data_IF_752173975643
#
_entry.id   IF_752173975643
#
_cell.length_a   1.000
_cell.length_b   1.000
_cell.length_c   1.000
_cell.angle_alpha   90.00
_cell.angle_beta   90.00
_cell.angle_gamma   90.00
#
_symmetry.space_group_name_H-M   'P 1'
#
loop_
_entity.id
_entity.type
_entity.pdbx_description
1 polymer ?
#
# COMPACT_ATOMS: atom_id res chain seq x y z
N UNK A 1 14.49 15.28 25.24
CA UNK A 1 14.23 16.61 24.09
C UNK A 1 13.19 16.16 23.27
N UNK A 2 12.82 17.46 22.37
CA UNK A 2 11.69 17.05 21.21
C UNK A 2 12.49 17.59 20.18
N UNK A 3 12.36 17.06 18.93
CA UNK A 3 13.15 17.37 17.72
C UNK A 3 11.85 18.76 17.34
N UNK A 4 12.62 19.23 16.47
CA UNK A 4 12.45 19.97 15.47
C UNK A 4 11.47 19.60 14.10
N UNK A 5 10.27 19.47 14.25
CA UNK A 5 9.54 19.34 12.76
C UNK A 5 9.64 20.25 11.67
N UNK A 6 10.42 19.79 10.54
CA UNK A 6 10.56 21.14 9.59
C UNK A 6 9.49 20.73 8.24
N UNK A 7 8.76 22.10 8.10
CA UNK A 7 7.34 21.60 7.01
C UNK A 7 7.98 21.83 5.68
N UNK A 8 7.36 20.99 4.65
CA UNK A 8 7.89 21.20 3.45
C UNK A 8 7.49 21.63 2.80
N UNK A 9 8.04 21.78 1.66
CA UNK A 9 8.02 23.10 0.22
C UNK A 9 6.64 22.16 -0.01
N UNK A 10 5.50 23.10 -0.70
CA UNK A 10 4.55 22.17 -1.71
C UNK A 10 4.74 21.44 -2.42
N UNK A 11 3.87 19.90 -1.94
CA UNK A 11 4.18 19.08 -3.16
C UNK A 11 3.14 19.03 -4.02
N UNK A 12 3.66 18.80 -5.19
CA UNK A 12 2.84 18.83 -6.52
C UNK A 12 2.46 17.66 -6.69
N UNK A 13 0.69 18.05 -7.18
CA UNK A 13 -0.09 17.18 -7.44
C UNK A 13 -1.06 16.76 -9.07
N UNK A 14 -0.58 15.56 -9.08
CA UNK A 14 -1.55 15.04 -10.28
C UNK A 14 -3.14 14.97 -10.22
N UNK A 15 -3.76 15.84 -11.04
CA UNK A 15 -5.27 15.53 -11.14
C UNK A 15 -5.11 14.89 -12.58
N UNK A 16 -5.41 13.16 -12.35
CA UNK A 16 -5.80 12.52 -13.39
C UNK A 16 -6.82 12.31 -13.86
N UNK A 17 -6.92 12.83 -14.88
CA UNK A 17 -8.55 12.00 -15.40
C UNK A 17 -8.20 10.19 -16.14
N UNK A 18 -8.63 9.55 -15.95
CA UNK A 18 -8.73 8.36 -16.01
C UNK A 18 -9.09 8.03 -17.31
N UNK A 19 -8.57 7.10 -18.33
CA UNK A 19 -8.58 6.16 -19.31
C UNK A 19 -9.77 5.49 -19.41
N UNK A 20 -10.71 4.93 -19.93
CA UNK A 20 -11.46 3.95 -19.66
C UNK A 20 -10.68 2.22 -19.66
N UNK A 21 -10.49 1.42 -19.33
CA UNK A 21 -10.17 0.11 -19.94
C UNK A 21 -11.28 -1.10 -19.83
N UNK A 22 -11.37 -2.08 -18.72
CA UNK A 22 -12.28 -2.53 -18.46
C UNK A 22 -13.07 -2.78 -17.33
N UNK A 23 -13.77 -3.56 -17.37
CA UNK A 23 -14.35 -3.83 -15.85
C UNK A 23 -14.86 -5.10 -15.64
N UNK A 24 -14.55 -5.22 -14.12
CA UNK A 24 -14.61 -6.39 -13.37
C UNK A 24 -15.50 -6.36 -12.29
N UNK A 25 -16.69 -7.32 -12.08
CA UNK A 25 -17.48 -7.20 -10.77
C UNK A 25 -17.64 -8.64 -10.25
N UNK A 26 -18.49 -8.47 -9.20
CA UNK A 26 -18.28 -9.19 -8.52
C UNK A 26 -19.91 -9.34 -7.78
N UNK A 27 -20.46 -10.50 -7.49
CA UNK A 27 -21.75 -10.94 -6.65
C UNK A 27 -21.58 -10.72 -5.69
N UNK A 28 -22.66 -10.82 -4.49
CA UNK A 28 -22.33 -11.36 -2.87
C UNK A 28 -21.15 -10.55 -2.11
N UNK A 29 -21.18 -9.07 -2.34
CA UNK A 29 -20.27 -8.64 -1.80
C UNK A 29 -20.27 -8.92 -0.25
N UNK A 30 -19.18 -8.79 0.75
CA UNK A 30 -19.37 -8.68 2.23
C UNK A 30 -18.55 -7.39 2.38
N UNK A 31 -19.53 -6.67 3.23
CA UNK A 31 -18.50 -5.11 3.61
C UNK A 31 -18.66 -5.53 5.02
N UNK A 32 -17.09 -4.86 5.83
CA UNK A 32 -17.07 -5.10 7.05
C UNK A 32 -17.69 -3.81 7.46
N UNK A 33 -18.54 -3.64 8.63
CA UNK A 33 -19.50 -2.55 9.13
C UNK A 33 -20.57 -1.77 9.02
N UNK A 34 -21.60 -3.39 8.80
CA UNK A 34 -23.19 -3.56 8.73
C UNK A 34 -23.85 -2.84 7.84
N UNK A 35 -23.33 -2.66 6.87
CA UNK A 35 -24.06 -2.20 5.67
C UNK A 35 -24.36 -3.28 4.64
N UNK A 36 -24.41 -4.50 5.13
CA UNK A 36 -23.81 -5.68 3.74
C UNK A 36 -25.64 -5.73 3.10
N UNK A 37 -26.72 -5.21 3.75
CA UNK A 37 -28.22 -5.58 2.55
C UNK A 37 -28.34 -4.67 1.73
N UNK A 38 -27.91 -3.47 1.64
CA UNK A 38 -28.09 -2.48 0.29
C UNK A 38 -26.68 -2.61 -0.79
N UNK A 39 -26.04 -2.86 -0.94
CA UNK A 39 -24.68 -3.22 -1.90
C UNK A 39 -24.95 -4.74 -1.88
N UNK A 40 -24.65 -5.38 -2.95
CA UNK A 40 -24.99 -6.44 -3.59
C UNK A 40 -23.70 -7.05 -4.90
N UNK A 41 -23.50 -5.71 -5.00
CA UNK A 41 -22.43 -5.98 -6.25
C UNK A 41 -21.50 -4.90 -6.17
N UNK A 42 -20.04 -5.32 -6.70
CA UNK A 42 -19.32 -3.95 -6.52
C UNK A 42 -18.64 -4.39 -7.89
N UNK A 43 -18.41 -3.06 -8.23
CA UNK A 43 -17.92 -2.69 -9.93
C UNK A 43 -16.59 -2.10 -9.91
N UNK A 44 -15.15 -2.86 -10.32
CA UNK A 44 -14.15 -2.15 -10.22
C UNK A 44 -13.77 -1.93 -11.69
N UNK A 45 -13.67 -0.84 -11.86
CA UNK A 45 -13.45 -0.26 -13.38
C UNK A 45 -11.63 -0.17 -13.17
N UNK A 46 -10.79 -1.00 -13.64
CA UNK A 46 -9.54 -0.93 -14.21
C UNK A 46 -9.40 0.25 -15.52
N UNK A 47 -8.79 1.36 -14.86
CA UNK A 47 -8.52 2.48 -15.58
C UNK A 47 -7.20 2.43 -15.70
N UNK A 48 -6.57 3.78 -17.12
CA UNK A 48 -5.43 3.97 -17.18
C UNK A 48 -5.03 5.19 -17.73
N UNK A 49 -3.64 5.73 -17.36
CA UNK A 49 -3.06 7.21 -17.23
C UNK A 49 -1.74 7.12 -18.25
N UNK A 50 -1.06 8.24 -18.18
CA UNK A 50 0.11 8.11 -18.92
C UNK A 50 1.37 8.69 -17.73
N UNK A 51 0.48 9.29 -16.71
CA UNK A 51 1.61 10.18 -15.76
C UNK A 51 1.96 8.81 -14.69
N UNK A 52 1.19 7.73 -14.27
CA UNK A 52 1.78 6.55 -13.28
C UNK A 52 3.14 5.96 -14.29
N UNK A 53 3.56 5.71 -13.46
CA UNK A 53 5.56 5.42 -13.53
C UNK A 53 4.88 3.68 -14.31
N UNK A 54 5.15 2.79 -15.35
CA UNK A 54 5.36 1.27 -15.51
C UNK A 54 5.49 0.62 -14.91
N UNK A 55 5.61 -0.39 -14.55
CA UNK A 55 6.47 -1.50 -13.53
C UNK A 55 8.25 -1.70 -14.19
N UNK A 56 8.39 -1.15 -12.99
CA UNK A 56 10.40 -1.28 -13.27
C UNK A 56 10.71 -2.57 -14.28
N UNK A 57 9.92 -3.27 -13.82
CA UNK A 57 10.55 -4.93 -14.89
C UNK A 57 9.43 -5.05 -15.98
N UNK A 58 9.72 -6.40 -17.26
CA UNK A 58 8.60 -5.95 -17.75
C UNK A 58 9.24 -7.64 -17.85
N UNK A 59 8.35 -8.37 -16.99
CA UNK A 59 8.71 -10.11 -16.85
C UNK A 59 8.00 -10.43 -17.54
N UNK A 60 8.03 -11.93 -17.91
CA UNK A 60 7.20 -12.67 -18.51
C UNK A 60 6.22 -13.40 -17.75
N UNK A 61 5.24 -13.90 -17.89
CA UNK A 61 4.65 -14.67 -16.67
C UNK A 61 5.41 -15.67 -16.05
N UNK A 62 5.85 -16.96 -16.72
CA UNK A 62 6.67 -17.77 -16.13
C UNK A 62 7.74 -17.58 -15.30
N UNK A 63 8.22 -16.25 -15.36
CA UNK A 63 9.79 -15.11 -14.74
C UNK A 63 8.34 -14.86 -12.96
N UNK A 64 7.31 -14.32 -13.15
CA UNK A 64 6.45 -13.66 -11.89
C UNK A 64 5.72 -15.55 -11.35
N UNK A 65 5.72 -15.76 -11.95
CA UNK A 65 5.16 -17.34 -11.37
C UNK A 65 6.52 -17.95 -10.90
N UNK A 66 7.71 -18.08 -11.41
CA UNK A 66 8.67 -18.96 -10.36
C UNK A 66 9.01 -17.78 -9.41
N UNK A 67 8.82 -16.51 -9.39
CA UNK A 67 9.36 -15.85 -8.28
C UNK A 67 7.95 -15.76 -7.02
N UNK A 68 6.80 -15.90 -7.57
CA UNK A 68 5.94 -16.48 -6.78
C UNK A 68 6.11 -17.18 -5.82
N UNK A 69 6.20 -18.93 -6.72
CA UNK A 69 6.67 -19.78 -6.07
C UNK A 69 7.79 -20.22 -5.31
N UNK A 70 8.75 -19.39 -5.58
CA UNK A 70 9.97 -19.41 -4.42
C UNK A 70 9.62 -17.86 -3.46
N UNK A 71 8.52 -17.53 -3.77
CA UNK A 71 8.30 -16.80 -2.33
C UNK A 71 8.58 -15.51 -1.69
N UNK A 72 9.42 -14.44 -2.90
CA UNK A 72 10.18 -13.50 -2.99
C UNK A 72 9.62 -13.10 -4.48
N UNK A 73 8.65 -12.27 -4.50
CA UNK A 73 8.31 -11.58 -5.72
C UNK A 73 8.92 -9.77 -5.92
N UNK A 74 9.56 -9.83 -6.56
CA UNK A 74 10.17 -8.92 -7.05
C UNK A 74 9.36 -7.91 -7.78
N UNK A 75 8.44 -8.46 -8.67
CA UNK A 75 7.99 -7.78 -9.30
C UNK A 75 6.70 -6.88 -8.80
N UNK A 76 6.59 -5.56 -9.08
CA UNK A 76 5.78 -4.55 -8.41
C UNK A 76 5.08 -3.81 -9.67
N UNK A 77 3.52 -3.97 -9.50
CA UNK A 77 2.96 -2.94 -10.24
C UNK A 77 2.42 -1.64 -9.61
N UNK A 78 2.90 -0.27 -10.18
CA UNK A 78 2.11 0.72 -9.54
C UNK A 78 0.88 0.70 -10.26
N UNK A 79 -0.23 0.86 -8.80
CA UNK A 79 -1.58 1.54 -9.17
C UNK A 79 -2.15 2.55 -7.82
N UNK A 80 -2.94 3.03 -8.22
CA UNK A 80 -4.02 3.80 -7.19
C UNK A 80 -5.35 2.74 -7.28
N UNK A 81 -5.76 3.11 -6.03
CA UNK A 81 -7.14 2.75 -5.80
C UNK A 81 -7.85 4.23 -5.29
N UNK A 82 -8.97 4.18 -6.31
CA UNK A 82 -9.85 5.58 -6.10
C UNK A 82 -11.07 5.52 -4.58
N UNK A 83 -11.46 6.45 -4.57
CA UNK A 83 -12.45 6.02 -3.57
C UNK A 83 -13.83 5.07 -3.68
N UNK A 84 -14.46 4.72 -2.86
CA UNK A 84 -16.11 3.88 -2.90
C UNK A 84 -16.83 5.25 -3.57
N UNK A 85 -17.28 5.21 -4.59
CA UNK A 85 -18.70 5.47 -5.15
C UNK A 85 -20.07 4.52 -5.27
N UNK A 86 -21.12 5.01 -5.62
CA UNK A 86 -22.66 4.19 -4.86
C UNK A 86 -22.93 4.59 -6.74
N UNK A 87 -22.94 3.50 -8.00
CA UNK A 87 -24.17 3.33 -8.82
C UNK A 87 -25.00 2.85 -8.76
N UNK A 88 -26.12 2.84 -9.84
CA UNK A 88 -27.00 2.30 -10.21
C UNK A 88 -27.13 1.11 -11.53
N UNK A 89 -26.90 -0.02 -11.12
CA UNK A 89 -26.63 -0.58 -12.29
C UNK A 89 -28.07 -0.95 -13.13
N UNK A 90 -27.79 -1.86 -14.07
CA UNK A 90 -29.13 -2.12 -15.39
C UNK A 90 -30.37 -2.57 -14.05
N UNK A 91 -30.66 -3.18 -13.04
CA UNK A 91 -31.42 -3.72 -12.59
C UNK A 91 -32.27 -2.42 -11.60
N UNK A 92 -31.45 -1.18 -11.80
CA UNK A 92 -31.64 0.11 -10.97
C UNK A 92 -31.30 -0.22 -9.31
N UNK A 93 -30.31 -0.78 -9.03
CA UNK A 93 -30.20 -1.52 -7.61
C UNK A 93 -28.44 -0.76 -7.36
N UNK A 94 -28.36 -0.34 -5.74
CA UNK A 94 -27.47 0.72 -5.58
C UNK A 94 -26.31 -0.48 -5.53
N UNK A 95 -25.32 -0.29 -6.02
CA UNK A 95 -23.94 -0.87 -6.24
C UNK A 95 -22.75 -0.15 -6.12
N UNK A 96 -21.79 -0.76 -6.07
CA UNK A 96 -20.86 -0.21 -4.99
C UNK A 96 -19.98 0.13 -6.27
N UNK A 97 -19.21 1.13 -6.81
CA UNK A 97 -18.16 1.42 -8.04
C UNK A 97 -16.48 1.99 -7.20
N UNK A 98 -15.26 1.15 -8.00
CA UNK A 98 -14.34 1.73 -7.72
C UNK A 98 -13.65 1.64 -8.74
N UNK A 99 -12.17 2.94 -8.89
CA UNK A 99 -11.76 3.18 -10.38
C UNK A 99 -10.34 2.68 -9.83
N UNK A 100 -9.65 1.61 -10.14
CA UNK A 100 -8.35 1.31 -10.19
C UNK A 100 -7.46 1.64 -11.11
N UNK A 101 -6.63 2.90 -11.05
CA UNK A 101 -5.98 3.54 -12.09
C UNK A 101 -4.38 2.65 -12.33
N UNK A 102 -3.99 2.25 -13.51
CA UNK A 102 -2.89 2.07 -13.97
C UNK A 102 -1.44 2.82 -14.54
N UNK A 103 -0.64 2.68 -14.96
CA UNK A 103 0.01 2.92 -16.34
C UNK A 103 -0.74 2.79 -17.57
N UNK A 104 -0.15 3.02 -18.44
CA UNK A 104 -1.45 2.94 -20.03
C UNK A 104 -0.07 2.52 -21.07
N UNK A 105 0.93 1.89 -20.74
CA UNK A 105 1.90 1.26 -21.25
C UNK A 105 1.92 -0.36 -21.09
N UNK A 106 1.44 -0.34 -19.38
CA UNK A 106 1.40 -1.34 -19.02
C UNK A 106 0.15 -2.23 -19.22
N UNK A 107 -1.22 -1.32 -19.41
CA UNK A 107 -2.27 -1.49 -19.65
C UNK A 107 -2.29 -1.84 -20.84
N UNK A 108 -1.86 -1.29 -22.04
CA UNK A 108 -1.47 -1.84 -23.09
C UNK A 108 -1.46 -2.89 -23.43
N UNK A 109 -0.12 -3.16 -22.83
CA UNK A 109 1.05 -4.46 -23.12
C UNK A 109 0.15 -5.56 -22.39
N UNK A 110 0.09 -5.53 -21.22
CA UNK A 110 -0.73 -7.10 -20.65
C UNK A 110 -2.05 -7.02 -20.15
N UNK A 111 -3.07 -5.83 -20.51
CA UNK A 111 -4.23 -5.99 -19.99
C UNK A 111 -5.24 -5.61 -20.81
N UNK A 112 -5.04 -4.83 -22.26
CA UNK A 112 -6.00 -4.65 -22.97
C UNK A 112 -6.37 -5.67 -23.84
N UNK A 113 -5.52 -6.86 -23.69
CA UNK A 113 -6.11 -8.11 -24.77
C UNK A 113 -7.01 -8.76 -23.34
N UNK A 114 -7.95 -9.75 -24.18
CA UNK A 114 -8.90 -10.35 -23.53
C UNK A 114 -8.21 -12.07 -22.60
N UNK A 115 -7.51 -12.23 -24.06
CA UNK A 115 -6.19 -13.54 -24.03
C UNK A 115 -5.38 -13.66 -23.03
N UNK A 116 -4.86 -12.53 -22.71
CA UNK A 116 -4.00 -12.26 -21.70
C UNK A 116 -4.51 -12.49 -19.91
N UNK A 117 -4.87 -13.60 -19.37
CA UNK A 117 -5.53 -13.81 -18.05
C UNK A 117 -5.24 -13.99 -17.06
N UNK A 118 -3.48 -14.43 -17.22
CA UNK A 118 -2.49 -14.32 -16.42
C UNK A 118 -2.34 -13.07 -15.43
N UNK A 119 -2.22 -11.75 -16.41
CA UNK A 119 -1.66 -10.35 -16.03
C UNK A 119 -2.82 -9.67 -15.21
N UNK A 120 -3.90 -10.28 -16.09
CA UNK A 120 -5.65 -9.40 -15.77
C UNK A 120 -5.98 -10.02 -13.77
N UNK A 121 -5.80 -11.74 -13.75
CA UNK A 121 -5.21 -12.28 -12.62
C UNK A 121 -4.85 -12.05 -11.29
N UNK A 122 -3.24 -12.02 -11.80
CA UNK A 122 -2.56 -11.07 -10.60
C UNK A 122 -2.97 -10.01 -10.26
N UNK A 123 -3.40 -8.57 -11.39
CA UNK A 123 -3.74 -7.14 -11.00
C UNK A 123 -4.79 -7.51 -10.28
N UNK A 124 -5.90 -8.57 -10.14
CA UNK A 124 -7.45 -8.83 -9.53
C UNK A 124 -6.85 -9.26 -7.99
N UNK A 125 -5.95 -9.88 -8.20
CA UNK A 125 -5.49 -10.54 -6.85
C UNK A 125 -5.09 -9.16 -6.02
N UNK A 126 -4.16 -8.50 -6.77
CA UNK A 126 -3.07 -7.19 -5.88
C UNK A 126 -4.29 -5.96 -5.59
N UNK A 127 -5.31 -5.99 -6.60
CA UNK A 127 -6.26 -4.75 -6.07
C UNK A 127 -7.26 -5.26 -4.86
N UNK A 128 -7.68 -6.48 -5.30
CA UNK A 128 -8.69 -7.17 -4.42
C UNK A 128 -7.93 -6.96 -2.69
N UNK A 129 -7.29 -7.02 -2.76
CA UNK A 129 -6.36 -6.70 -1.10
C UNK A 129 -6.48 -5.84 -0.87
N UNK A 130 -5.38 -4.48 -1.48
CA UNK A 130 -5.55 -3.43 -1.53
C UNK A 130 -6.86 -2.31 -1.62
N UNK A 131 -8.54 -3.38 -2.14
CA UNK A 131 -9.58 -2.91 -1.52
C UNK A 131 -10.20 -3.07 -0.34
N UNK A 132 -9.85 -4.31 -0.28
CA UNK A 132 -10.39 -5.00 1.29
C UNK A 132 -9.57 -3.51 2.57
N UNK A 133 -8.12 -3.60 2.45
CA UNK A 133 -7.43 -2.98 3.17
C UNK A 133 -7.73 -1.50 3.21
N UNK A 134 -8.64 -0.84 2.18
CA UNK A 134 -8.54 0.76 2.16
C UNK A 134 -9.75 0.75 2.95
N UNK A 135 -10.84 -0.16 1.58
CA UNK A 135 -12.54 0.11 1.80
C UNK A 135 -13.60 -1.13 2.64
N UNK A 136 -12.59 -1.93 3.08
CA UNK A 136 -13.32 -3.03 4.14
C UNK A 136 -14.17 -4.04 3.25
N UNK A 137 -13.97 -4.08 1.84
CA UNK A 137 -14.71 -4.93 1.38
C UNK A 137 -14.25 -6.40 0.46
N UNK A 138 -14.63 -7.05 0.86
CA UNK A 138 -13.38 -8.56 0.70
C UNK A 138 -14.56 -8.89 -0.78
N UNK A 139 -13.89 -8.88 -1.72
CA UNK A 139 -13.91 -9.47 -2.77
C UNK A 139 -13.00 -10.81 -3.46
N UNK A 140 -14.06 -11.63 -3.65
CA UNK A 140 -13.02 -12.98 -4.15
C UNK A 140 -12.05 -12.84 -5.44
N UNK A 141 -10.89 -12.72 -5.44
CA UNK A 141 -10.03 -12.36 -6.77
C UNK A 141 -9.92 -13.67 -7.80
N UNK A 142 -10.51 -14.78 -7.24
CA UNK A 142 -10.53 -16.05 -8.39
C UNK A 142 -12.11 -15.94 -8.96
N UNK A 143 -13.21 -14.76 -8.73
CA UNK A 143 -14.54 -14.79 -8.79
C UNK A 143 -15.17 -13.36 -9.59
N UNK A 144 -13.95 -12.56 -10.29
CA UNK A 144 -13.83 -11.61 -11.23
C UNK A 144 -15.10 -11.94 -12.66
N UNK A 145 -16.13 -11.57 -12.45
CA UNK A 145 -16.58 -11.23 -14.20
C UNK A 145 -16.30 -10.43 -14.67
N UNK A 146 -15.91 -10.76 -15.47
CA UNK A 146 -15.24 -8.96 -16.58
C UNK A 146 -16.75 -9.23 -17.26
N UNK A 147 -16.68 -7.85 -17.80
CA UNK A 147 -17.63 -7.26 -18.45
C UNK A 147 -17.13 -6.93 -20.30
N UNK A 148 -18.13 -7.68 -20.69
CA UNK A 148 -17.28 -7.95 -22.00
C UNK A 148 -18.26 -6.66 -22.90
N UNK A 149 -18.72 -6.05 -22.85
CA UNK A 149 -19.21 -4.48 -23.78
C UNK A 149 -19.34 -3.50 -22.63
N UNK A 150 -18.83 -3.52 -21.81
CA UNK A 150 -18.44 -2.26 -21.17
C UNK A 150 -16.94 -2.04 -20.69
N UNK A 151 -16.38 -0.56 -20.70
CA UNK A 151 -15.27 -0.08 -20.81
C UNK A 151 -15.35 0.59 -19.14
N UNK A 152 -15.95 0.97 -19.13
CA UNK A 152 -16.25 1.97 -17.61
C UNK A 152 -17.97 1.77 -16.70
N UNK A 153 -18.24 1.87 -15.77
CA UNK A 153 -19.44 1.70 -15.28
C UNK A 153 -19.31 3.41 -14.48
N UNK A 154 -20.31 4.13 -14.62
CA UNK A 154 -20.85 4.98 -13.96
C UNK A 154 -19.58 6.19 -14.70
N UNK A 155 -19.61 7.46 -13.72
CA UNK A 155 -18.51 8.61 -14.62
C UNK A 155 -16.76 8.04 -13.22
N UNK A 156 -16.14 8.24 -14.30
CA UNK A 156 -14.58 8.03 -14.00
C UNK A 156 -14.24 9.30 -13.11
N UNK A 157 -13.79 9.04 -12.24
CA UNK A 157 -13.39 9.76 -11.21
C UNK A 157 -11.92 10.76 -11.29
N UNK A 158 -11.98 11.78 -10.98
CA UNK A 158 -10.84 12.55 -11.31
C UNK A 158 -9.65 11.98 -9.83
N UNK A 159 -8.62 11.04 -9.96
CA UNK A 159 -7.84 10.84 -9.14
C UNK A 159 -6.93 12.00 -8.85
N UNK A 160 -6.66 12.47 -7.69
CA UNK A 160 -5.65 13.01 -7.21
C UNK A 160 -4.25 12.00 -6.32
N UNK A 161 -3.26 12.20 -7.30
CA UNK A 161 -2.28 11.49 -7.05
C UNK A 161 -0.65 12.27 -6.89
N UNK A 162 -0.25 12.34 -5.60
CA UNK A 162 1.19 13.14 -5.00
C UNK A 162 2.37 12.66 -6.21
N UNK A 163 2.89 13.56 -6.70
CA UNK A 163 4.24 13.32 -7.29
C UNK A 163 4.82 13.08 -6.19
N UNK A 164 5.70 11.90 -6.22
CA UNK A 164 6.79 11.47 -6.00
C UNK A 164 7.89 12.10 -6.12
N UNK A 165 8.82 13.10 -5.75
CA UNK A 165 10.31 13.37 -6.59
C UNK A 165 11.09 12.65 -7.46
N UNK A 166 11.27 13.00 -8.86
CA UNK A 166 11.63 12.54 -9.62
C UNK A 166 13.41 12.13 -9.26
N UNK A 167 13.91 12.21 -7.83
CA UNK A 167 15.34 11.71 -8.02
C UNK A 167 15.37 10.59 -6.30
N UNK A 168 15.12 9.08 -7.34
CA UNK A 168 16.11 8.24 -6.61
C UNK A 168 17.12 8.09 -7.14
N UNK A 169 18.40 9.26 -5.89
CA UNK A 169 19.50 8.72 -6.36
C UNK A 169 20.01 7.96 -5.20
N UNK A 170 19.26 6.93 -5.11
CA UNK A 170 20.32 5.80 -4.26
C UNK A 170 19.75 4.60 -4.41
N UNK A 171 20.52 3.13 -5.35
CA UNK A 171 19.77 2.42 -6.05
C UNK A 171 21.03 1.25 -4.64
N UNK A 172 19.58 1.01 -3.84
CA UNK A 172 20.10 0.74 -2.96
C UNK A 172 20.65 -1.47 -3.14
N UNK A 173 22.15 -1.37 -3.31
CA UNK A 173 22.90 -2.48 -3.62
C UNK A 173 22.75 -3.87 -2.37
N UNK A 174 21.40 -4.53 -2.94
CA UNK A 174 21.29 -5.86 -1.98
C UNK A 174 22.51 -6.57 -1.68
N UNK A 175 23.24 -6.54 -0.55
CA UNK A 175 23.52 -7.74 0.22
C UNK A 175 23.15 -8.86 0.69
N UNK A 176 22.77 -9.95 -0.02
CA UNK A 176 22.33 -11.05 0.33
C UNK A 176 23.43 -11.49 2.19
N UNK A 177 22.53 -11.48 3.16
CA UNK A 177 23.08 -12.54 4.23
C UNK A 177 21.99 -13.50 4.25
N UNK A 178 22.23 -14.45 3.87
CA UNK A 178 21.86 -15.61 4.08
C UNK A 178 23.16 -16.65 4.84
N UNK A 179 22.64 -16.73 6.04
CA UNK A 179 23.31 -17.23 6.95
C UNK A 179 22.02 -17.58 8.28
N UNK A 180 21.65 -18.75 8.91
CA UNK A 180 21.22 -19.03 10.13
C UNK A 180 19.41 -18.82 10.51
N UNK A 181 19.01 -19.98 10.49
CA UNK A 181 19.18 -21.47 10.87
C UNK A 181 18.27 -22.65 10.42
N UNK A 182 18.21 -23.81 10.40
CA UNK A 182 17.89 -24.94 10.36
C UNK A 182 17.23 -25.47 11.96
N UNK A 183 16.44 -25.85 12.33
CA UNK A 183 15.82 -26.72 12.97
C UNK A 183 14.34 -26.82 13.54
N UNK A 184 13.61 -28.15 12.85
CA UNK A 184 12.27 -28.28 13.42
C UNK A 184 12.19 -28.98 14.64
N UNK A 185 11.53 -29.87 15.47
CA UNK A 185 10.12 -30.20 15.01
C UNK A 185 9.03 -30.07 16.04
N UNK A 186 7.51 -29.79 15.21
CA UNK A 186 6.21 -30.26 15.20
C UNK A 186 5.69 -30.08 16.30
N UNK A 187 4.72 -28.64 16.93
CA UNK A 187 3.63 -29.10 16.59
C UNK A 187 2.73 -27.68 16.91
N UNK A 188 2.16 -27.30 15.98
CA UNK A 188 2.08 -25.72 15.81
C UNK A 188 1.32 -25.45 14.20
N UNK A 189 0.79 -26.78 13.38
CA UNK A 189 0.51 -26.36 12.06
C UNK A 189 -0.96 -25.46 11.66
N UNK A 190 -1.39 -24.71 12.64
CA UNK A 190 -2.87 -23.77 12.46
C UNK A 190 -2.40 -22.51 12.69
N UNK A 191 -1.19 -21.96 13.10
CA UNK A 191 -1.21 -20.69 13.56
C UNK A 191 0.28 -20.20 12.32
N UNK A 192 1.00 -21.46 11.95
CA UNK A 192 2.13 -20.57 10.94
C UNK A 192 1.55 -19.90 9.65
N UNK A 193 0.35 -20.41 9.30
CA UNK A 193 -0.38 -20.29 7.35
C UNK A 193 -1.07 -18.93 7.70
N UNK A 194 -1.17 -18.55 9.09
CA UNK A 194 -1.83 -16.85 8.48
C UNK A 194 -0.55 -16.15 9.02
N UNK A 195 0.21 -16.38 9.99
CA UNK A 195 1.45 -16.21 9.80
C UNK A 195 1.89 -15.79 8.97
N UNK A 196 3.10 -16.85 7.91
CA UNK A 196 3.23 -16.61 6.42
C UNK A 196 2.50 -16.09 5.20
N UNK A 197 0.86 -16.28 5.44
CA UNK A 197 -0.12 -15.36 4.86
C UNK A 197 0.17 -14.00 5.03
N UNK A 198 0.35 -13.60 6.74
CA UNK A 198 0.13 -12.00 7.09
C UNK A 198 1.86 -11.63 6.73
N UNK A 199 3.21 -12.44 7.12
CA UNK A 199 3.94 -11.85 6.50
C UNK A 199 4.36 -11.20 4.59
N UNK A 200 3.65 -12.37 4.16
CA UNK A 200 3.62 -12.24 2.37
C UNK A 200 2.65 -11.20 2.15
N UNK A 201 1.58 -10.72 2.81
CA UNK A 201 0.94 -9.81 2.06
C UNK A 201 1.64 -8.61 3.08
N UNK A 202 2.36 -8.17 4.07
CA UNK A 202 3.29 -7.65 4.06
C UNK A 202 4.17 -7.06 3.40
N UNK A 203 4.63 -7.54 2.52
CA UNK A 203 5.96 -7.54 1.64
C UNK A 203 4.88 -7.33 0.58
N UNK A 204 3.84 -7.78 0.21
CA UNK A 204 3.14 -7.37 -0.93
C UNK A 204 2.70 -6.14 -1.33
N UNK A 205 2.74 -5.27 0.23
CA UNK A 205 2.05 -4.22 0.33
C UNK A 205 3.03 -3.21 0.58
N UNK A 206 4.43 -3.40 0.96
CA UNK A 206 5.44 -2.38 1.17
C UNK A 206 5.38 -1.62 2.53
N UNK A 207 4.35 -2.33 3.47
CA UNK A 207 4.35 -2.34 4.95
C UNK A 207 5.17 -3.19 5.84
N UNK A 208 6.74 -2.66 5.22
CA UNK A 208 7.46 -3.86 6.18
C UNK A 208 7.41 -3.24 7.17
N UNK A 209 7.06 -4.46 8.33
CA UNK A 209 7.32 -4.12 9.87
C UNK A 209 8.40 -3.80 9.98
N UNK A 210 8.64 -2.43 10.15
CA UNK A 210 10.18 -1.83 9.89
C UNK A 210 10.71 -2.07 11.79
N UNK A 211 11.63 -3.31 11.45
CA UNK A 211 11.88 -3.49 12.81
C UNK A 211 12.07 -2.68 13.98
N UNK A 212 12.01 -2.86 14.83
CA UNK A 212 12.18 -1.50 16.05
C UNK A 212 11.15 -0.31 16.12
N UNK A 213 9.94 -0.39 15.08
CA UNK A 213 9.14 0.11 15.15
C UNK A 213 7.70 -0.11 15.16
N UNK A 214 6.68 0.56 16.33
CA UNK A 214 5.92 0.05 17.00
C UNK A 214 4.51 1.18 16.63
N UNK A 215 3.50 1.12 16.06
CA UNK A 215 2.23 1.73 15.28
C UNK A 215 1.06 1.41 16.73
N UNK A 216 0.48 2.50 17.03
CA UNK A 216 -0.80 2.18 18.06
C UNK A 216 -1.68 3.74 17.33
N UNK A 217 -3.19 3.05 17.08
CA UNK A 217 -4.17 4.00 17.23
C UNK A 217 -4.58 4.07 18.50
N UNK A 218 -5.30 5.16 19.27
CA UNK A 218 -5.89 5.72 20.30
C UNK A 218 -7.09 6.16 19.95
N UNK A 219 -8.29 5.44 20.05
CA UNK A 219 -9.80 5.61 20.30
C UNK A 219 -9.77 6.26 18.92
N UNK A 220 -9.51 5.90 17.63
CA UNK A 220 -9.61 6.28 16.22
C UNK A 220 -9.16 7.43 15.75
N UNK A 221 -8.25 8.20 17.03
CA UNK A 221 -8.05 9.85 16.47
C UNK A 221 -6.96 10.04 16.62
N UNK A 222 -6.07 9.14 17.53
CA UNK A 222 -4.65 9.75 17.84
C UNK A 222 -3.45 8.67 17.48
N UNK A 223 -2.72 8.80 15.89
CA UNK A 223 -1.62 8.04 16.11
C UNK A 223 -0.56 8.08 16.81
N UNK A 224 -0.03 7.00 17.12
CA UNK A 224 1.69 6.84 18.31
C UNK A 224 1.93 5.89 17.37
N UNK A 225 3.82 6.38 17.47
CA UNK A 225 4.78 5.73 16.39
C UNK A 225 5.53 5.53 17.30
N UNK A 226 6.48 4.32 17.96
CA UNK A 226 7.58 4.43 18.78
C UNK A 226 8.38 4.06 17.85
N UNK A 227 9.69 4.03 17.69
CA UNK A 227 10.79 3.82 16.82
C UNK A 227 11.67 3.50 17.51
N UNK A 228 12.52 2.37 17.60
CA UNK A 228 13.50 2.44 18.49
C UNK A 228 14.86 2.17 17.95
N UNK A 229 15.39 3.06 18.27
CA UNK A 229 17.17 3.78 17.68
C UNK A 229 17.84 3.31 17.67
N UNK A 230 18.62 2.09 16.72
CA UNK A 230 19.72 1.51 16.98
C UNK A 230 20.27 1.36 15.58
N UNK A 231 21.64 1.46 15.57
CA UNK A 231 22.55 1.10 13.93
C UNK A 231 23.42 -0.23 14.53
N UNK A 232 23.38 -0.93 13.57
CA UNK A 232 24.37 -1.92 13.69
C UNK A 232 24.58 -2.67 14.95
N UNK A 233 23.41 -2.91 15.73
CA UNK A 233 22.84 -3.30 17.03
C UNK A 233 23.29 -2.53 18.44
N UNK A 234 23.56 -1.18 18.06
CA UNK A 234 24.01 -0.27 18.87
C UNK A 234 23.27 0.78 19.22
N UNK A 235 22.62 0.91 20.54
CA UNK A 235 21.96 2.00 20.90
C UNK A 235 21.90 3.67 20.48
N UNK A 236 21.41 4.28 20.08
CA UNK A 236 21.61 5.88 19.41
C UNK A 236 21.54 6.72 20.95
N UNK A 237 21.97 6.60 21.72
CA UNK A 237 21.85 7.46 22.95
C UNK A 237 22.02 9.41 22.88
N UNK A 238 22.39 9.78 22.14
CA UNK A 238 22.21 11.19 22.11
C UNK A 238 21.06 11.90 20.89
N UNK A 239 19.99 12.15 21.17
CA UNK A 239 18.72 12.77 20.25
C UNK A 239 19.10 13.37 19.01
N UNK A 240 20.47 14.09 19.69
CA UNK A 240 20.91 15.87 17.88
C UNK A 240 20.84 15.19 17.40
N UNK A 241 21.78 13.63 17.65
CA UNK A 241 22.36 13.24 15.94
C UNK A 241 20.66 12.87 15.30
N UNK A 242 19.84 12.52 15.98
CA UNK A 242 18.49 12.27 14.98
C UNK A 242 17.89 13.56 14.86
N UNK A 243 17.41 13.78 13.09
CA UNK A 243 16.63 14.68 12.41
C UNK A 243 15.27 13.40 11.82
N UNK A 244 14.29 14.36 12.45
CA UNK A 244 12.67 14.22 11.91
C UNK A 244 11.95 14.75 10.93
N UNK A 245 11.83 14.01 9.90
CA UNK A 245 11.03 14.72 9.10
C UNK A 245 9.68 14.04 8.94
N UNK A 246 8.27 15.05 8.79
CA UNK A 246 6.89 14.02 9.31
C UNK A 246 6.41 14.77 8.39
N UNK A 247 5.23 14.42 7.59
CA UNK A 247 4.64 14.49 6.52
C UNK A 247 3.53 14.15 6.93
N UNK A 248 2.08 14.39 6.29
CA UNK A 248 0.63 13.69 6.74
C UNK A 248 1.00 12.41 6.38
N UNK A 249 1.27 11.95 5.23
CA UNK A 249 1.50 10.18 4.95
C UNK A 249 3.03 9.78 4.76
N UNK A 250 3.92 10.22 5.54
CA UNK A 250 5.19 9.50 5.96
C UNK A 250 6.02 10.26 7.09
N UNK A 251 6.79 9.31 7.67
CA UNK A 251 7.82 9.35 8.95
C UNK A 251 8.72 9.07 8.28
N UNK A 252 10.11 10.33 8.29
CA UNK A 252 11.63 9.80 7.89
C UNK A 252 12.32 10.17 8.73
N UNK A 253 13.13 9.33 9.59
CA UNK A 253 13.96 9.65 10.36
C UNK A 253 15.50 9.38 9.68
N UNK A 254 16.48 10.36 9.95
CA UNK A 254 18.32 10.14 9.34
C UNK A 254 18.80 10.56 11.02
N UNK A 255 19.54 9.74 10.46
CA UNK A 255 21.15 9.72 11.69
C UNK A 255 22.29 10.89 11.25
N UNK A 256 22.77 11.26 11.56
CA UNK A 256 23.67 12.79 11.41
C UNK A 256 23.10 13.61 9.69
N UNK A 257 21.91 13.37 9.62
CA UNK A 257 22.05 14.03 8.32
C UNK A 257 22.02 13.11 6.80
N UNK A 258 22.76 12.53 7.25
CA UNK A 258 23.20 11.46 6.49
C UNK A 258 22.99 9.98 6.26
N UNK A 259 22.24 9.60 7.30
CA UNK A 259 21.87 8.32 7.01
C UNK A 259 20.50 7.77 7.34
N UNK A 260 19.56 7.31 6.22
CA UNK A 260 18.12 6.93 7.18
C UNK A 260 18.14 5.82 7.70
N UNK A 261 17.26 6.03 9.25
CA UNK A 261 16.84 4.71 9.98
C UNK A 261 15.53 4.62 10.39
N UNK A 262 14.95 5.77 9.80
CA UNK A 262 13.60 5.03 9.53
C UNK A 262 12.79 6.04 8.33
N UNK A 263 12.33 5.02 7.37
CA UNK A 263 11.84 6.07 5.98
C UNK A 263 10.23 5.34 6.08
N UNK A 264 9.34 5.33 6.27
CA UNK A 264 8.16 4.49 6.10
C UNK A 264 7.10 5.70 5.58
N UNK A 265 5.78 5.00 5.00
CA UNK A 265 4.35 5.56 4.70
C UNK A 265 3.63 5.51 5.96
N UNK A 266 2.78 6.18 6.28
CA UNK A 266 1.68 6.23 7.45
C UNK A 266 0.54 5.62 7.25
N UNK A 267 -0.19 4.80 7.88
CA UNK A 267 -1.21 4.57 7.42
C UNK A 267 -2.72 5.29 7.84
N UNK A 268 -2.26 6.32 8.02
CA UNK A 268 -3.37 7.58 8.42
C UNK A 268 -2.83 8.59 7.85
N UNK A 269 -3.63 9.50 7.45
CA UNK A 269 -3.00 11.04 7.45
C UNK A 269 -3.14 11.71 8.60
N UNK A 270 -2.22 12.43 9.07
CA UNK A 270 -1.63 12.88 10.13
C UNK A 270 -1.71 14.66 10.18
N UNK A 271 -2.75 14.73 11.67
CA UNK A 271 -2.20 16.36 11.01
C UNK A 271 -1.38 17.05 12.11
N UNK A 272 0.08 17.30 10.91
CA UNK A 272 0.99 17.97 11.43
C UNK A 272 1.35 18.94 12.71
N UNK A 273 0.09 19.83 12.63
CA UNK A 273 -0.04 21.10 13.76
C UNK A 273 -0.29 20.54 15.10
N UNK A 274 -0.86 19.11 15.30
CA UNK A 274 -0.94 18.47 16.77
C UNK A 274 0.28 17.66 16.82
N UNK A 275 0.83 17.24 15.90
CA UNK A 275 2.36 16.21 15.92
C UNK A 275 3.02 16.42 16.96
N UNK A 276 3.84 15.77 18.07
CA UNK A 276 4.51 15.17 19.03
C UNK A 276 5.56 14.52 18.75
N UNK A 277 6.60 14.92 19.18
CA UNK A 277 8.06 14.26 19.40
C UNK A 277 8.55 14.25 20.59
N UNK A 278 9.22 12.53 20.93
CA UNK A 278 9.64 12.61 22.21
C UNK A 278 10.75 11.31 22.91
N UNK A 279 12.29 11.63 22.06
CA UNK A 279 12.82 10.77 22.57
C UNK A 279 13.03 10.10 24.41
N UNK A 280 12.71 8.63 23.99
CA UNK A 280 12.96 8.05 25.44
C UNK A 280 14.82 7.36 26.04
N UNK A 281 15.11 7.66 26.78
CA UNK A 281 16.71 7.37 26.70
C UNK A 281 16.57 6.04 27.23
N UNK A 282 15.76 5.26 28.43
CA UNK A 282 15.89 4.16 29.09
C UNK A 282 15.64 3.03 27.76
N UNK A 283 15.13 3.29 26.84
CA UNK A 283 14.72 2.71 26.10
C UNK A 283 15.20 2.89 24.17
N UNK A 284 15.77 3.70 24.41
CA UNK A 284 16.51 4.50 23.17
C UNK A 284 15.78 4.37 21.79
N UNK A 285 14.44 4.82 21.88
CA UNK A 285 13.64 5.17 21.43
C UNK A 285 12.50 6.49 20.78
N UNK A 286 12.74 6.94 19.54
CA UNK A 286 11.70 7.88 19.46
C UNK A 286 10.37 7.70 18.78
N UNK A 287 9.26 8.57 19.92
CA UNK A 287 7.99 8.21 20.26
C UNK A 287 7.40 9.63 19.13
N UNK A 288 6.43 9.44 18.65
CA UNK A 288 5.79 10.26 17.67
C UNK A 288 4.52 10.03 17.70
N UNK A 289 3.82 11.14 18.63
CA UNK A 289 1.77 11.37 18.37
C UNK A 289 1.41 11.86 17.71
N UNK A 290 0.26 12.18 17.28
CA UNK A 290 -0.18 13.31 16.08
C UNK A 290 -1.89 12.56 16.03
N UNK A 291 -2.81 13.34 15.87
CA UNK A 291 -4.23 12.95 15.24
C UNK A 291 -4.19 12.57 14.07
N UNK A 292 -5.09 12.04 14.04
CA UNK A 292 -5.38 11.77 12.51
C UNK A 292 -6.16 12.79 11.96
N UNK A 293 -6.13 13.08 10.51
CA UNK A 293 -6.50 14.23 10.14
C UNK A 293 -7.91 13.13 9.05
N UNK A 294 -9.16 13.77 9.48
CA UNK A 294 -10.37 13.17 9.45
C UNK A 294 -10.88 14.02 7.79
#
# INVERSE_FOLDING_TARGET
>A
MSLKIEKPQKEEVWNIKPLPGYVCKWKDIKVDGGFSEEFRKCFVNVCHCEELPPPLEDLEQDEIAAQLDAGNPSFRIPMSIGEMDCVRDHSNENSVKIDVLVNSTFYKKRLASADDVFFRHLLALIFCDLIKSRHGIDLDPLKPIILRNRVAVGELEVQRINKKPEQRVVEELYHNDSARMKETPEDQKKDDHIQELNELKQEIFGVKSIQGTRIRLFNGKRLEISMRCELDGKPISDPKRLNLLLNPTRCLVTLDNSRSLFDFGLPFHIDLETAKSKFNHEKFSLVISANIAL
#
